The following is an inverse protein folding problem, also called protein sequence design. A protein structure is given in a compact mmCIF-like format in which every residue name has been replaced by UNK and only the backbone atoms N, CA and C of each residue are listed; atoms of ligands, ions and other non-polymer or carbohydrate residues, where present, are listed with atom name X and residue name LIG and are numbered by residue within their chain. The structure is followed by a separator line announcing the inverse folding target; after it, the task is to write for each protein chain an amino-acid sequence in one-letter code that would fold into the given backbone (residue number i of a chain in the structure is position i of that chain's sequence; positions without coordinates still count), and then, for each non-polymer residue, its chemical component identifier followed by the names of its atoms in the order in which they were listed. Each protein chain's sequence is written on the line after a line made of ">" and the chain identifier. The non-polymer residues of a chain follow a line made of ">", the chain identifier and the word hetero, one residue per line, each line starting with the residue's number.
data_IF_022326712127
#
_entry.id   IF_022326712127
#
_cell.length_a   1.000
_cell.length_b   1.000
_cell.length_c   1.000
_cell.angle_alpha   90.00
_cell.angle_beta   90.00
_cell.angle_gamma   90.00
#
_symmetry.space_group_name_H-M   'P 1'
#
loop_
_entity.id
_entity.type
_entity.pdbx_description
1 polymer ?
#
# COMPACT_ATOMS: atom_id res chain seq x y z
N UNK A 1 -40.25 -23.74 21.97
CA UNK A 1 -39.36 -23.92 22.74
C UNK A 1 -38.61 -22.17 23.17
N UNK A 2 -38.89 -21.81 24.13
CA UNK A 2 -38.34 -20.40 24.70
C UNK A 2 -36.90 -20.39 24.21
N UNK A 3 -36.76 -19.40 23.46
CA UNK A 3 -35.20 -19.08 23.38
C UNK A 3 -34.52 -18.04 24.82
N UNK A 4 -33.81 -18.90 25.40
CA UNK A 4 -32.65 -18.27 26.56
C UNK A 4 -31.96 -17.39 25.96
N UNK A 5 -31.52 -16.53 26.38
CA UNK A 5 -30.72 -15.34 25.86
C UNK A 5 -29.87 -14.71 26.68
N UNK A 6 -28.54 -15.22 26.43
CA UNK A 6 -27.34 -14.89 27.46
C UNK A 6 -27.70 -13.52 27.54
N UNK A 7 -27.38 -12.67 28.61
CA UNK A 7 -27.66 -11.16 29.60
C UNK A 7 -26.66 -10.39 28.32
N UNK A 8 -25.76 -11.31 27.32
CA UNK A 8 -24.57 -10.39 26.53
C UNK A 8 -25.99 -10.61 24.94
N UNK A 9 -26.06 -10.83 25.20
CA UNK A 9 -26.90 -11.00 23.60
C UNK A 9 -28.60 -9.97 23.85
N UNK A 10 -29.00 -9.75 25.23
CA UNK A 10 -30.15 -9.18 25.53
C UNK A 10 -29.66 -7.72 25.10
N UNK A 11 -28.26 -6.83 25.36
CA UNK A 11 -27.57 -6.26 25.76
C UNK A 11 -27.32 -5.68 24.48
N UNK A 12 -26.85 -6.42 23.35
CA UNK A 12 -26.53 -5.96 22.31
C UNK A 12 -28.22 -5.95 21.25
N UNK A 13 -28.93 -6.76 21.13
CA UNK A 13 -30.50 -6.74 20.96
C UNK A 13 -30.94 -5.57 20.90
N UNK A 14 -31.14 -5.38 22.32
CA UNK A 14 -32.07 -3.93 23.14
C UNK A 14 -30.76 -2.66 22.01
N UNK A 15 -30.03 -2.85 21.61
CA UNK A 15 -28.93 -1.66 21.48
C UNK A 15 -29.13 -1.81 19.52
N UNK A 16 -29.06 -2.85 19.14
CA UNK A 16 -29.36 -2.60 17.69
C UNK A 16 -30.82 -2.49 17.21
N UNK A 17 -32.28 -2.86 18.52
CA UNK A 17 -33.27 -2.14 17.78
C UNK A 17 -33.49 -0.82 18.54
N UNK A 18 -32.73 0.07 19.28
CA UNK A 18 -32.21 1.38 18.76
C UNK A 18 -31.66 1.82 17.29
N UNK A 19 -30.60 1.44 17.14
CA UNK A 19 -29.39 1.38 16.03
C UNK A 19 -29.47 0.06 15.51
N UNK A 20 -29.87 -0.10 14.08
CA UNK A 20 -29.88 -1.30 13.37
C UNK A 20 -28.01 -1.45 12.81
N UNK A 21 -27.84 -0.49 12.64
CA UNK A 21 -26.45 -1.22 11.92
C UNK A 21 -25.16 0.22 12.76
N UNK A 22 -24.82 -0.94 13.27
CA UNK A 22 -23.42 -0.10 14.31
C UNK A 22 -22.28 -1.40 14.10
N UNK A 23 -20.96 -0.90 14.28
CA UNK A 23 -19.64 -1.43 14.32
C UNK A 23 -19.48 -2.10 15.64
N UNK A 24 -19.11 -3.13 15.83
CA UNK A 24 -18.29 -3.80 17.25
C UNK A 24 -17.72 -3.60 17.85
N UNK A 25 -17.39 -1.83 17.31
CA UNK A 25 -17.01 -0.85 18.28
C UNK A 25 -17.75 0.03 19.22
N UNK A 26 -18.44 0.30 18.33
CA UNK A 26 -19.35 1.46 18.86
C UNK A 26 -20.62 1.07 19.64
N UNK A 27 -20.65 -0.98 19.76
CA UNK A 27 -21.53 -1.95 20.69
C UNK A 27 -20.62 -2.02 21.70
N UNK A 28 -19.50 -2.23 21.92
CA UNK A 28 -18.19 -2.34 22.91
C UNK A 28 -18.37 -0.90 23.59
N UNK A 29 -18.81 0.22 23.21
CA UNK A 29 -18.44 1.46 23.72
C UNK A 29 -19.82 1.91 24.28
N UNK A 30 -21.06 1.71 23.77
CA UNK A 30 -22.18 1.97 24.76
C UNK A 30 -22.90 0.83 25.43
N UNK A 31 -21.96 -0.33 25.31
CA UNK A 31 -23.10 -0.97 26.48
C UNK A 31 -21.87 -1.84 27.65
N UNK A 32 -20.98 -1.39 27.84
CA UNK A 32 -19.79 -1.37 28.55
C UNK A 32 -19.14 -2.93 28.49
N UNK A 33 -19.44 -3.66 27.17
CA UNK A 33 -19.08 -5.07 27.12
C UNK A 33 -17.25 -5.07 26.44
N UNK A 34 -16.51 -5.83 26.96
CA UNK A 34 -15.34 -6.26 25.96
C UNK A 34 -15.26 -6.62 24.58
N UNK A 35 -14.29 -6.21 24.16
CA UNK A 35 -14.34 -7.10 22.73
C UNK A 35 -14.52 -8.12 22.70
N UNK A 36 -13.87 -8.99 23.15
CA UNK A 36 -13.79 -10.54 23.27
C UNK A 36 -15.82 -10.65 23.52
N UNK A 37 -16.27 -10.43 24.82
CA UNK A 37 -17.67 -10.30 24.78
C UNK A 37 -18.77 -9.65 23.76
N UNK A 38 -18.36 -8.63 23.12
CA UNK A 38 -19.24 -8.16 22.10
C UNK A 38 -18.88 -9.28 20.63
N UNK A 39 -17.86 -9.59 20.06
CA UNK A 39 -17.64 -10.52 19.38
C UNK A 39 -18.53 -12.08 19.12
N UNK A 40 -18.16 -12.68 20.82
CA UNK A 40 -18.56 -13.89 21.22
C UNK A 40 -20.44 -13.65 20.74
N UNK A 41 -20.88 -12.37 21.47
CA UNK A 41 -22.27 -11.84 21.08
C UNK A 41 -23.06 -12.00 20.00
N UNK A 42 -22.31 -10.72 19.35
CA UNK A 42 -22.69 -11.10 17.93
C UNK A 42 -22.22 -12.10 16.81
N UNK A 43 -21.58 -13.41 17.23
CA UNK A 43 -21.67 -14.61 16.78
C UNK A 43 -22.60 -15.34 16.86
N UNK A 44 -23.34 -15.42 18.55
CA UNK A 44 -24.31 -16.07 18.89
C UNK A 44 -25.62 -15.43 18.16
N UNK A 45 -25.21 -14.20 18.17
CA UNK A 45 -26.75 -13.69 17.22
C UNK A 45 -26.90 -14.15 15.52
N UNK A 46 -25.62 -14.05 15.08
CA UNK A 46 -25.48 -14.55 14.19
C UNK A 46 -26.02 -15.76 13.66
N UNK A 47 -25.30 -17.01 15.15
CA UNK A 47 -25.82 -18.20 14.31
C UNK A 47 -27.20 -18.90 15.21
N UNK A 48 -27.91 -17.97 15.45
CA UNK A 48 -29.46 -17.50 15.68
C UNK A 48 -30.22 -16.79 14.93
N UNK A 49 -29.54 -16.70 13.82
CA UNK A 49 -29.90 -16.14 12.53
C UNK A 49 -30.94 -14.36 13.10
N UNK A 50 -30.35 -13.78 14.53
CA UNK A 50 -31.14 -12.80 14.88
C UNK A 50 -30.01 -11.49 14.25
N UNK A 51 -29.16 -11.28 14.24
CA UNK A 51 -28.82 -10.17 13.21
C UNK A 51 -27.46 -10.77 11.41
N UNK A 52 -27.72 -9.84 11.20
CA UNK A 52 -26.71 -9.76 9.53
C UNK A 52 -25.69 -8.93 10.01
N UNK A 53 -24.20 -9.96 9.24
CA UNK A 53 -23.07 -9.27 9.59
C UNK A 53 -22.90 -8.89 8.20
N UNK A 54 -22.18 -7.71 7.76
CA UNK A 54 -21.49 -6.73 6.56
C UNK A 54 -20.26 -6.78 7.11
N UNK A 55 -18.95 -7.71 6.87
CA UNK A 55 -17.89 -7.42 6.65
C UNK A 55 -16.98 -6.81 5.54
N UNK A 56 -16.12 -5.91 5.19
CA UNK A 56 -15.86 -5.26 4.32
C UNK A 56 -14.48 -4.70 4.40
N UNK A 57 -13.67 -5.38 3.53
CA UNK A 57 -11.95 -5.09 3.39
C UNK A 57 -12.19 -3.61 2.60
N UNK A 58 -10.59 -2.80 3.20
CA UNK A 58 -10.38 -1.33 2.97
C UNK A 58 -9.30 -1.71 2.66
N UNK A 59 -8.46 -1.36 1.52
CA UNK A 59 -7.30 -1.77 0.98
C UNK A 59 -6.63 -0.34 0.59
N UNK A 60 -5.56 0.23 1.37
CA UNK A 60 -5.03 1.63 1.20
C UNK A 60 -3.37 1.32 0.21
N UNK A 61 -3.19 1.97 -0.47
CA UNK A 61 -1.95 2.12 -1.43
C UNK A 61 -1.51 3.48 -1.21
N UNK A 62 -0.11 3.92 -1.14
CA UNK A 62 0.61 4.65 -0.98
C UNK A 62 1.85 4.67 -0.92
N UNK A 63 2.32 5.87 -1.40
CA UNK A 63 4.01 5.78 -2.24
C UNK A 63 5.18 5.86 -0.83
N UNK A 64 5.56 4.71 -0.84
CA UNK A 64 6.98 4.96 -0.14
C UNK A 64 7.75 6.06 -0.35
N UNK A 65 8.85 5.79 0.38
CA UNK A 65 9.76 7.23 0.34
C UNK A 65 10.97 7.14 -0.98
N UNK A 66 10.94 6.03 -1.58
CA UNK A 66 11.32 5.94 -3.06
C UNK A 66 10.59 6.41 -4.22
N UNK A 67 9.56 6.09 -3.94
CA UNK A 67 8.07 6.60 -4.57
C UNK A 67 8.06 8.15 -4.81
N UNK A 68 7.87 8.47 -3.42
CA UNK A 68 7.34 10.02 -3.50
C UNK A 68 8.97 10.81 -4.20
N UNK A 69 9.92 10.01 -3.87
CA UNK A 69 11.37 11.14 -4.09
C UNK A 69 11.22 10.75 -5.97
N UNK A 70 11.06 9.81 -6.63
CA UNK A 70 10.71 9.45 -7.66
C UNK A 70 9.65 10.00 -8.60
N UNK A 71 8.80 10.29 -7.92
CA UNK A 71 7.45 11.48 -8.34
C UNK A 71 7.81 12.47 -8.33
N UNK A 72 9.21 13.15 -6.91
CA UNK A 72 9.38 14.52 -7.58
C UNK A 72 10.46 14.71 -8.53
N UNK A 73 11.46 13.47 -8.37
CA UNK A 73 12.83 14.04 -8.89
C UNK A 73 12.95 13.40 -10.75
N UNK A 74 11.87 12.12 -11.37
CA UNK A 74 11.88 11.26 -11.97
C UNK A 74 12.15 10.09 -11.47
N UNK A 75 12.10 8.78 -11.65
CA UNK A 75 12.18 7.61 -11.71
C UNK A 75 14.18 7.52 -11.83
N UNK A 76 15.00 6.80 -11.25
CA UNK A 76 16.55 6.50 -11.15
C UNK A 76 16.99 6.51 -12.34
N UNK A 77 16.37 5.67 -13.21
CA UNK A 77 17.23 5.25 -14.40
C UNK A 77 16.14 6.80 -15.62
N UNK A 78 16.02 7.41 -15.20
CA UNK A 78 15.35 8.94 -16.46
C UNK A 78 16.11 9.88 -15.77
N UNK A 79 16.73 10.15 -14.56
CA UNK A 79 17.71 10.33 -14.07
C UNK A 79 19.00 10.48 -14.52
N UNK A 80 19.59 9.02 -14.89
CA UNK A 80 20.76 8.73 -15.34
C UNK A 80 20.85 8.34 -16.47
N UNK A 81 19.64 8.64 -17.57
CA UNK A 81 19.29 9.09 -18.80
C UNK A 81 19.74 10.19 -19.50
N UNK A 82 19.21 11.13 -18.50
CA UNK A 82 19.39 12.25 -18.41
C UNK A 82 20.92 12.94 -18.07
N UNK A 83 21.25 12.61 -17.48
CA UNK A 83 22.88 12.53 -17.35
C UNK A 83 23.62 12.06 -18.58
N UNK A 84 23.38 11.42 -19.31
CA UNK A 84 23.97 10.83 -20.28
C UNK A 84 23.42 11.28 -21.63
N UNK A 85 22.46 12.24 -21.67
CA UNK A 85 21.49 12.40 -23.09
C UNK A 85 22.57 13.68 -23.63
N UNK A 86 23.77 14.04 -22.66
CA UNK A 86 24.64 15.37 -23.54
C UNK A 86 26.09 14.54 -23.74
N UNK A 87 26.66 13.80 -22.98
CA UNK A 87 27.81 13.32 -23.03
C UNK A 87 27.82 12.14 -22.23
N UNK A 88 28.86 10.84 -23.17
CA UNK A 88 29.39 9.97 -21.97
C UNK A 88 30.02 9.94 -20.73
N UNK A 89 29.82 9.58 -19.59
CA UNK A 89 30.55 9.82 -18.77
C UNK A 89 30.91 8.86 -17.91
N UNK A 90 32.63 9.03 -17.43
CA UNK A 90 32.91 8.06 -16.44
C UNK A 90 31.84 7.40 -14.91
N UNK A 91 31.97 6.16 -15.37
CA UNK A 91 30.70 5.38 -14.15
C UNK A 91 31.29 5.59 -12.49
N UNK A 92 32.35 6.29 -12.38
CA UNK A 92 32.81 7.07 -11.06
C UNK A 92 31.78 8.40 -10.80
N UNK A 93 31.51 9.16 -12.02
CA UNK A 93 31.40 10.37 -11.89
C UNK A 93 29.59 10.10 -11.36
N UNK A 94 29.58 9.21 -11.82
CA UNK A 94 27.58 9.06 -12.60
C UNK A 94 27.44 8.29 -10.87
N UNK A 95 28.26 7.49 -10.63
CA UNK A 95 28.12 6.75 -9.05
C UNK A 95 27.97 8.45 -8.05
N UNK A 96 28.82 8.83 -7.69
CA UNK A 96 28.85 9.96 -7.05
C UNK A 96 27.77 11.11 -6.82
N UNK A 97 27.23 11.50 -8.60
CA UNK A 97 25.99 11.89 -8.73
C UNK A 97 25.05 11.30 -7.96
N UNK A 98 24.59 10.05 -8.57
CA UNK A 98 23.45 9.04 -8.40
C UNK A 98 23.34 8.62 -6.98
N UNK A 99 24.56 8.38 -6.14
CA UNK A 99 24.86 7.83 -4.72
C UNK A 99 23.80 6.40 -4.81
N UNK A 100 23.03 5.98 -4.20
CA UNK A 100 22.63 5.40 -3.68
C UNK A 100 21.58 4.83 -4.72
N UNK A 101 20.89 5.44 -5.44
CA UNK A 101 19.96 5.40 -7.14
C UNK A 101 20.97 4.75 -8.10
N UNK A 102 21.80 4.94 -8.30
CA UNK A 102 23.27 4.19 -9.40
C UNK A 102 22.69 3.01 -9.34
N UNK A 103 22.69 2.22 -8.45
CA UNK A 103 22.49 0.88 -8.60
C UNK A 103 21.52 0.16 -9.56
N UNK A 104 20.23 0.80 -8.96
CA UNK A 104 18.79 0.41 -9.05
C UNK A 104 18.60 1.17 -11.03
N UNK A 105 19.46 2.25 -11.37
CA UNK A 105 19.41 3.00 -12.73
C UNK A 105 20.21 2.11 -13.54
N UNK A 106 21.24 2.03 -13.69
CA UNK A 106 22.16 1.00 -13.91
C UNK A 106 21.81 -0.34 -14.44
N UNK A 107 21.14 -0.95 -13.48
CA UNK A 107 20.32 -2.15 -13.45
C UNK A 107 18.93 -2.29 -14.72
N UNK A 108 18.32 -1.13 -14.55
CA UNK A 108 17.17 -1.02 -15.23
C UNK A 108 17.79 -0.82 -16.87
N UNK A 109 18.60 0.30 -16.79
CA UNK A 109 19.04 0.57 -18.35
C UNK A 109 19.58 0.32 -18.91
N UNK A 110 20.61 -1.25 -18.13
CA UNK A 110 21.18 -2.14 -19.18
C UNK A 110 20.04 -3.50 -19.31
N UNK A 111 19.52 -3.67 -18.26
CA UNK A 111 18.25 -4.34 -18.77
C UNK A 111 17.42 -4.11 -20.04
N UNK A 112 17.03 -2.80 -19.81
CA UNK A 112 16.78 -2.48 -21.58
C UNK A 112 17.32 -1.97 -22.47
N UNK A 113 18.60 -2.06 -22.77
CA UNK A 113 19.60 -1.82 -23.28
C UNK A 113 19.59 0.19 -23.85
N UNK A 114 19.02 0.63 -22.97
CA UNK A 114 19.30 2.12 -23.52
C UNK A 114 20.45 2.13 -22.80
N UNK A 115 21.72 2.36 -22.00
CA UNK A 115 22.84 2.44 -21.80
C UNK A 115 23.95 1.08 -22.23
N UNK A 116 25.31 1.71 -23.02
CA UNK A 116 26.56 0.72 -23.31
C UNK A 116 27.71 1.32 -22.17
N UNK A 117 27.96 0.24 -21.98
CA UNK A 117 29.49 0.35 -21.14
C UNK A 117 30.95 -0.08 -22.00
N UNK A 118 31.85 1.02 -21.92
CA UNK A 118 32.68 0.88 -22.69
C UNK A 118 34.12 1.12 -21.80
N UNK A 119 34.50 -0.09 -21.29
CA UNK A 119 35.47 0.56 -20.00
C UNK A 119 34.73 1.03 -18.35
N UNK A 120 35.43 2.30 -18.61
CA UNK A 120 35.12 2.96 -17.50
C UNK A 120 33.76 4.26 -18.05
N UNK A 121 34.08 4.10 -19.42
CA UNK A 121 32.53 5.12 -19.63
C UNK A 121 31.33 4.68 -20.25
N UNK A 122 30.28 5.29 -19.49
CA UNK A 122 29.14 4.92 -19.98
C UNK A 122 28.55 5.97 -20.83
N UNK A 123 27.91 5.36 -21.74
CA UNK A 123 27.10 5.79 -23.07
C UNK A 123 25.33 5.68 -23.49
N UNK A 124 25.22 6.67 -24.16
CA UNK A 124 23.27 6.72 -24.48
C UNK A 124 23.44 5.52 -25.43
N UNK A 125 22.14 4.54 -25.65
CA UNK A 125 22.83 3.26 -26.85
C UNK A 125 21.53 3.84 -27.57
N UNK A 126 19.95 3.97 -26.65
CA UNK A 126 18.52 4.18 -27.21
C UNK A 126 18.04 5.09 -26.10
N UNK A 127 17.43 5.73 -26.55
CA UNK A 127 16.48 7.08 -25.50
C UNK A 127 15.02 6.40 -25.45
N UNK A 128 14.70 5.72 -24.32
CA UNK A 128 12.92 5.16 -24.47
C UNK A 128 12.23 6.65 -24.19
N UNK A 129 10.90 6.04 -25.45
CA UNK A 129 10.10 7.23 -24.95
C UNK A 129 9.81 7.38 -23.48
N UNK A 130 9.05 8.58 -23.30
CA UNK A 130 8.48 8.33 -22.00
C UNK A 130 7.25 6.97 -21.66
N UNK A 131 7.86 6.27 -20.39
CA UNK A 131 6.90 5.19 -20.24
C UNK A 131 5.84 5.50 -19.64
N UNK A 132 4.74 4.74 -19.46
CA UNK A 132 3.19 5.11 -18.71
C UNK A 132 3.77 4.78 -17.42
N UNK A 133 4.98 4.40 -16.88
CA UNK A 133 5.36 4.63 -15.68
C UNK A 133 5.60 6.07 -14.95
N UNK A 134 6.18 6.90 -15.88
CA UNK A 134 6.67 8.07 -15.85
C UNK A 134 4.87 9.31 -15.86
N UNK A 135 3.71 8.95 -16.15
CA UNK A 135 2.94 9.54 -16.35
C UNK A 135 1.41 9.35 -15.52
#
# INVERSE_FOLDING_TARGET
>A
MSQVFHEIEKKIIRLLNDNPKLTPEKIGATTGLTPDQVRRGIEWLKLKNLANIEESKQVYLRLGENGLEANAKGLPERQLLNLLKEEPKKLNELKKELQSIFGPAMGIARKNNWVETDGENVSLKSAPSETSEEK
#
